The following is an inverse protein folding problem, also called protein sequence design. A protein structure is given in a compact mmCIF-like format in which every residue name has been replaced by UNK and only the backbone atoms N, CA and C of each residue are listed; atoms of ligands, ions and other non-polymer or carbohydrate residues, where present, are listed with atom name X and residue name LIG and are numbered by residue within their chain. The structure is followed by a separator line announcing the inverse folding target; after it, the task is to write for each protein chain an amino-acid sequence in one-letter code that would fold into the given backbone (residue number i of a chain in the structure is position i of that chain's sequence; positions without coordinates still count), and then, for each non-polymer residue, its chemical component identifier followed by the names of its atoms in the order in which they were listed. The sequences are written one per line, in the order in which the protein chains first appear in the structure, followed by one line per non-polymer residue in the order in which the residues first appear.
data_IF_279219069603
#
_entry.id   IF_279219069603
#
_cell.length_a   1.000
_cell.length_b   1.000
_cell.length_c   1.000
_cell.angle_alpha   90.00
_cell.angle_beta   90.00
_cell.angle_gamma   90.00
#
_symmetry.space_group_name_H-M   'P 1'
#
loop_
_entity.id
_entity.type
_entity.pdbx_description
1 polymer ?
#
# COMPACT_ATOMS: atom_id res chain seq x y z
N UNK A 1 -26.44 -16.92 0.10
CA UNK A 1 -26.45 -15.55 -0.61
C UNK A 1 -24.78 -15.19 -0.62
N UNK A 2 -24.27 -15.33 -1.53
CA UNK A 2 -23.06 -14.56 -1.82
C UNK A 2 -23.34 -13.39 -1.16
N UNK A 3 -21.66 -13.31 -0.27
CA UNK A 3 -21.48 -11.85 0.95
C UNK A 3 -21.39 -10.78 -0.38
N UNK A 4 -21.58 -9.46 -0.30
CA UNK A 4 -21.34 -7.86 -0.53
C UNK A 4 -20.17 -7.96 -0.78
N UNK A 5 -19.51 -7.73 0.40
CA UNK A 5 -18.22 -7.23 0.87
C UNK A 5 -17.38 -8.23 1.83
N UNK A 6 -16.38 -8.56 1.21
CA UNK A 6 -16.12 -9.48 2.38
C UNK A 6 -14.57 -8.37 2.97
N UNK A 7 -14.88 -8.03 3.93
CA UNK A 7 -13.21 -7.98 4.91
C UNK A 7 -12.41 -8.85 5.62
N UNK A 8 -10.96 -9.39 5.09
CA UNK A 8 -10.40 -10.03 5.41
C UNK A 8 -9.15 -9.68 6.30
N UNK A 9 -8.83 -10.10 6.92
CA UNK A 9 -8.05 -9.82 8.14
C UNK A 9 -6.93 -10.69 8.37
N UNK A 10 -5.56 -10.34 7.84
CA UNK A 10 -4.35 -11.55 8.04
C UNK A 10 -3.56 -10.83 9.53
N UNK A 11 -3.13 -12.01 10.23
CA UNK A 11 -2.86 -11.49 11.85
C UNK A 11 -1.82 -12.53 12.02
N UNK A 12 -0.99 -12.21 12.63
CA UNK A 12 0.39 -12.93 13.01
C UNK A 12 0.55 -12.36 14.71
N UNK A 13 0.78 -12.72 15.58
CA UNK A 13 1.22 -11.98 17.04
C UNK A 13 0.67 -10.78 16.99
N UNK A 14 -0.86 -10.48 17.45
CA UNK A 14 -1.41 -9.22 17.62
C UNK A 14 -2.34 -9.17 18.71
N UNK A 15 -2.29 -10.25 19.94
CA UNK A 15 -3.30 -10.19 20.89
C UNK A 15 -3.42 -8.77 21.28
N UNK A 16 -3.19 -8.11 21.29
CA UNK A 16 -3.61 -6.77 21.79
C UNK A 16 -4.37 -5.88 21.17
N UNK A 17 -4.24 -6.13 19.84
CA UNK A 17 -4.70 -5.25 18.58
C UNK A 17 -6.24 -5.91 17.73
N UNK A 18 -5.77 -7.01 17.59
CA UNK A 18 -6.68 -7.73 16.93
C UNK A 18 -8.24 -7.61 16.95
N UNK A 19 -9.10 -7.13 18.22
CA UNK A 19 -10.14 -7.24 18.59
C UNK A 19 -10.12 -5.82 18.31
N UNK A 20 -9.69 -4.65 18.05
CA UNK A 20 -9.73 -3.27 17.86
C UNK A 20 -10.14 -3.54 16.32
N UNK A 21 -9.40 -4.43 15.16
CA UNK A 21 -9.49 -4.34 14.01
C UNK A 21 -11.16 -4.89 13.65
N UNK A 22 -11.42 -6.49 14.48
CA UNK A 22 -12.61 -7.27 13.97
C UNK A 22 -13.47 -6.78 14.20
N UNK A 23 -13.76 -5.65 15.69
CA UNK A 23 -14.84 -4.74 15.67
C UNK A 23 -14.96 -3.67 15.20
N UNK A 24 -13.90 -2.78 14.50
CA UNK A 24 -14.52 -1.86 13.24
C UNK A 24 -15.09 -2.78 12.08
N UNK A 25 -14.44 -3.37 11.97
CA UNK A 25 -15.27 -4.20 11.15
C UNK A 25 -16.56 -4.83 11.05
N UNK A 26 -16.82 -5.47 12.27
CA UNK A 26 -18.15 -5.64 12.70
C UNK A 26 -19.02 -4.38 12.49
N UNK A 27 -18.74 -3.61 12.97
CA UNK A 27 -19.39 -2.18 13.15
C UNK A 27 -20.16 -1.72 11.78
N UNK A 28 -19.55 -2.03 11.08
CA UNK A 28 -20.02 -2.00 9.21
C UNK A 28 -21.43 -2.05 9.17
N UNK A 29 -22.41 -1.12 8.88
CA UNK A 29 -23.71 -1.57 8.70
C UNK A 29 -23.96 -1.49 7.04
N UNK A 30 -23.50 -2.53 6.90
CA UNK A 30 -23.99 -3.12 5.47
C UNK A 30 -24.19 -4.47 5.21
N UNK A 31 -25.58 -4.85 4.06
CA UNK A 31 -26.04 -5.98 4.13
C UNK A 31 -24.90 -6.56 3.31
N UNK A 32 -24.97 -8.58 4.08
CA UNK A 32 -23.73 -9.36 3.26
C UNK A 32 -22.37 -9.23 3.51
N UNK A 33 -22.09 -8.48 4.65
CA UNK A 33 -20.91 -8.04 5.16
C UNK A 33 -20.18 -9.76 6.10
N UNK A 34 -19.08 -10.02 5.34
CA UNK A 34 -18.79 -11.47 6.06
C UNK A 34 -16.83 -10.84 6.67
N UNK A 35 -16.37 -11.18 7.96
CA UNK A 35 -15.74 -10.43 8.49
C UNK A 35 -14.80 -12.31 8.31
N UNK A 36 -13.60 -12.24 7.47
CA UNK A 36 -12.59 -13.51 8.06
C UNK A 36 -11.21 -12.69 7.93
N UNK A 37 -10.84 -13.83 9.46
CA UNK A 37 -9.71 -13.35 10.06
C UNK A 37 -8.37 -14.78 9.68
N UNK A 38 -7.72 -15.08 9.29
CA UNK A 38 -6.60 -15.43 9.40
C UNK A 38 -5.10 -15.85 9.90
N UNK A 39 -5.55 -16.39 10.99
CA UNK A 39 -4.46 -16.35 12.11
C UNK A 39 -3.32 -17.10 11.41
N UNK A 40 -2.19 -16.69 11.19
CA UNK A 40 -0.92 -17.04 10.62
C UNK A 40 -0.24 -17.40 12.03
N UNK A 41 -0.66 -18.86 12.57
CA UNK A 41 -0.11 -19.17 13.36
C UNK A 41 0.50 -18.51 14.87
N UNK A 42 -0.31 -18.04 15.16
CA UNK A 42 0.30 -17.30 16.15
C UNK A 42 0.36 -17.79 18.03
N UNK A 43 1.34 -17.27 18.51
CA UNK A 43 1.42 -18.32 19.71
C UNK A 43 1.94 -17.57 20.90
N UNK A 44 0.93 -15.93 20.69
CA UNK A 44 0.46 -14.85 21.72
C UNK A 44 -0.49 -14.68 22.53
N UNK A 45 -1.26 -15.60 22.48
CA UNK A 45 -3.01 -15.93 22.79
C UNK A 45 -3.61 -15.05 21.72
N UNK A 46 -3.15 -14.62 19.99
CA UNK A 46 -3.82 -14.06 19.32
C UNK A 46 -5.00 -14.74 19.10
N UNK A 47 -4.91 -16.25 18.89
CA UNK A 47 -6.04 -17.55 18.41
C UNK A 47 -7.19 -17.41 19.88
N UNK A 48 -6.31 -17.63 20.47
CA UNK A 48 -7.82 -17.62 21.97
C UNK A 48 -8.39 -16.84 21.53
N UNK A 49 -8.16 -15.48 21.86
CA UNK A 49 -9.08 -14.21 21.90
C UNK A 49 -9.89 -13.77 20.62
N UNK A 50 -9.33 -14.99 19.76
CA UNK A 50 -10.26 -14.76 18.37
C UNK A 50 -11.66 -15.35 18.31
N UNK A 51 -11.34 -17.21 19.15
CA UNK A 51 -12.28 -17.88 19.02
C UNK A 51 -13.20 -17.34 20.45
N UNK A 52 -12.82 -16.51 21.40
CA UNK A 52 -14.12 -15.89 22.05
C UNK A 52 -14.89 -14.75 21.00
N UNK A 53 -14.73 -14.40 20.11
CA UNK A 53 -15.63 -13.36 20.16
C UNK A 53 -16.73 -14.02 19.17
N UNK A 54 -17.67 -13.92 19.10
CA UNK A 54 -19.20 -14.59 18.97
C UNK A 54 -19.90 -13.79 17.84
N UNK A 55 -19.58 -13.40 16.93
CA UNK A 55 -20.62 -12.66 15.76
C UNK A 55 -20.94 -13.77 14.47
N UNK A 56 -22.06 -14.18 13.89
CA UNK A 56 -22.39 -14.64 12.90
C UNK A 56 -21.65 -14.09 11.71
N UNK A 57 -21.35 -13.28 11.36
CA UNK A 57 -20.84 -12.76 10.22
C UNK A 57 -18.78 -13.24 10.38
N UNK A 58 -18.72 -13.55 11.59
CA UNK A 58 -16.74 -13.55 11.93
C UNK A 58 -16.90 -15.27 11.38
N UNK A 59 -15.33 -15.44 10.73
CA UNK A 59 -14.71 -16.53 10.63
C UNK A 59 -13.69 -16.32 10.63
N UNK A 60 -13.20 -17.57 11.89
CA UNK A 60 -11.78 -17.19 12.05
C UNK A 60 -11.45 -18.89 11.60
N UNK A 61 -10.49 -18.28 10.89
CA UNK A 61 -9.32 -19.48 10.61
C UNK A 61 -7.05 -19.61 11.02
N UNK A 62 -7.39 -20.67 10.71
CA UNK A 62 -5.78 -20.31 11.16
C UNK A 62 -5.19 -21.83 10.35
N UNK A 63 -3.50 -20.96 9.91
CA UNK A 63 -2.77 -21.73 9.64
C UNK A 63 -1.85 -22.79 10.47
N UNK A 64 -1.56 -23.83 9.93
CA UNK A 64 -0.87 -24.75 10.79
C UNK A 64 0.84 -24.23 10.79
N UNK A 65 1.35 -23.15 9.79
CA UNK A 65 2.56 -22.87 9.95
C UNK A 65 2.39 -21.42 9.48
N UNK A 66 3.41 -21.11 10.17
CA UNK A 66 3.64 -19.35 9.79
C UNK A 66 4.07 -19.52 7.86
N UNK A 67 3.16 -18.55 7.20
CA UNK A 67 3.64 -19.13 5.46
C UNK A 67 3.86 -17.37 5.27
N UNK A 68 4.70 -16.74 6.25
CA UNK A 68 4.57 -14.87 5.95
C UNK A 68 3.65 -14.27 5.62
N UNK A 69 4.27 -12.73 5.54
CA UNK A 69 2.46 -11.57 5.02
C UNK A 69 2.15 -11.94 4.19
N UNK A 70 2.36 -12.10 2.70
CA UNK A 70 1.57 -12.00 1.73
C UNK A 70 1.35 -13.68 1.46
N UNK A 71 1.80 -14.71 1.94
CA UNK A 71 1.28 -16.33 1.99
C UNK A 71 0.04 -16.39 2.58
N UNK A 72 0.15 -15.38 3.67
CA UNK A 72 -1.29 -15.40 4.91
C UNK A 72 -2.40 -14.13 3.32
N UNK A 73 -2.01 -13.20 3.10
CA UNK A 73 -2.70 -12.41 2.53
C UNK A 73 -3.35 -13.46 1.44
N UNK A 74 -2.78 -13.95 0.86
CA UNK A 74 -3.05 -15.12 -0.29
C UNK A 74 -4.46 -15.96 0.04
N UNK A 75 -4.22 -16.87 1.33
CA UNK A 75 -4.84 -17.53 2.45
C UNK A 75 -6.66 -16.94 2.58
N UNK A 76 -6.32 -15.30 2.95
CA UNK A 76 -7.13 -14.40 2.88
C UNK A 76 -8.10 -13.80 1.98
N UNK A 77 -7.41 -13.84 0.70
CA UNK A 77 -7.89 -13.96 -0.69
C UNK A 77 -8.93 -14.92 -1.30
N UNK A 78 -8.23 -16.26 -0.62
CA UNK A 78 -8.98 -17.76 -1.57
C UNK A 78 -10.04 -17.61 -0.44
N UNK A 79 -9.86 -16.94 0.60
CA UNK A 79 -11.50 -17.12 1.51
C UNK A 79 -12.43 -16.45 1.53
N UNK A 80 -12.07 -15.27 0.87
CA UNK A 80 -13.05 -13.95 0.08
C UNK A 80 -14.08 -14.83 -0.22
N UNK A 81 -15.47 -14.35 -0.31
CA UNK A 81 -16.97 -14.59 -1.07
C UNK A 81 -16.98 -13.48 -1.70
N UNK A 82 -17.20 -12.08 -1.35
CA UNK A 82 -17.87 -11.61 -1.38
C UNK A 82 -17.74 -10.54 -2.94
N UNK A 83 -18.61 -9.38 -3.42
CA UNK A 83 -18.50 -9.35 -4.83
C UNK A 83 -17.44 -8.14 -4.27
N UNK A 84 -16.54 -7.67 -3.42
CA UNK A 84 -15.75 -6.48 -3.29
C UNK A 84 -15.18 -7.11 -1.82
N UNK A 85 -13.72 -7.28 -2.08
CA UNK A 85 -12.40 -7.58 -0.62
C UNK A 85 -12.02 -6.43 -0.24
N UNK A 86 -11.68 -6.15 0.72
CA UNK A 86 -11.20 -5.24 1.68
C UNK A 86 -9.76 -6.01 2.45
N UNK A 87 -8.54 -5.62 2.62
CA UNK A 87 -7.46 -6.58 3.10
C UNK A 87 -7.44 -5.43 4.55
N UNK A 88 -8.03 -5.73 5.54
CA UNK A 88 -7.62 -4.99 6.74
C UNK A 88 -6.51 -5.06 7.38
N UNK A 89 -5.58 -4.74 8.13
CA UNK A 89 -4.51 -4.57 8.96
C UNK A 89 -4.93 -5.04 10.22
N UNK A 90 -4.20 -6.09 11.13
CA UNK A 90 -4.86 -6.25 12.05
C UNK A 90 -4.58 -5.45 13.08
N UNK A 91 -4.33 -4.51 13.04
CA UNK A 91 -3.71 -3.21 14.05
C UNK A 91 -4.64 -2.14 13.50
N UNK A 92 -5.09 -1.65 12.36
CA UNK A 92 -5.83 -0.75 11.77
C UNK A 92 -7.20 -0.75 12.53
N UNK A 93 -8.05 -0.22 12.07
CA UNK A 93 -9.88 0.36 12.10
C UNK A 93 -10.11 0.75 10.68
N UNK A 94 -11.52 0.49 10.35
CA UNK A 94 -12.31 0.89 9.38
C UNK A 94 -13.59 2.08 10.03
N UNK A 95 -13.44 3.27 9.33
CA UNK A 95 -14.61 4.00 9.51
C UNK A 95 -15.55 4.07 9.49
N UNK A 96 -16.80 4.55 10.36
CA UNK A 96 -17.84 3.94 10.16
C UNK A 96 -18.96 4.52 8.62
N UNK A 97 -19.22 3.24 8.52
CA UNK A 97 -19.97 3.83 7.26
C UNK A 97 -18.99 3.73 5.70
N UNK A 98 -18.01 3.21 5.96
CA UNK A 98 -17.20 3.31 4.58
C UNK A 98 -16.92 2.54 4.12
N UNK A 99 -17.41 0.77 4.30
CA UNK A 99 -17.88 -0.12 3.46
C UNK A 99 -19.65 0.00 2.47
N UNK A 100 -20.32 0.95 3.06
CA UNK A 100 -21.28 0.92 2.42
C UNK A 100 -21.25 1.90 1.50
N UNK A 101 -20.79 3.19 1.42
CA UNK A 101 -19.94 4.14 0.84
C UNK A 101 -19.08 3.36 -0.53
N UNK A 102 -18.28 3.14 0.00
CA UNK A 102 -17.30 2.17 -1.17
C UNK A 102 -17.55 1.30 -2.17
N UNK A 103 -18.91 0.56 -1.33
CA UNK A 103 -19.53 -0.46 -2.25
C UNK A 103 -20.54 0.52 -3.71
N UNK A 104 -20.94 1.57 -3.01
CA UNK A 104 -21.91 1.63 -3.37
C UNK A 104 -21.11 3.03 -4.85
N UNK A 105 -20.25 3.54 -4.70
CA UNK A 105 -19.70 3.84 -5.27
C UNK A 105 -19.01 3.12 -6.66
N UNK A 106 -18.74 2.00 -6.21
CA UNK A 106 -17.97 0.75 -7.14
C UNK A 106 -19.23 0.40 -7.98
N UNK A 107 -20.35 0.40 -6.90
CA UNK A 107 -21.65 -0.01 -8.11
C UNK A 107 -22.44 0.81 -8.53
N UNK A 108 -21.67 2.01 -8.98
CA UNK A 108 -22.18 3.17 -9.70
C UNK A 108 -21.18 3.52 -10.62
N UNK A 109 -20.04 3.05 -10.44
CA UNK A 109 -18.88 2.50 -11.62
C UNK A 109 -18.97 0.99 -12.09
N UNK A 110 -19.32 0.19 -12.69
CA UNK A 110 -18.85 -1.05 -12.82
C UNK A 110 -17.80 -1.61 -14.08
N UNK A 111 -17.15 -0.41 -14.56
CA UNK A 111 -15.62 -0.31 -15.00
C UNK A 111 -14.41 -0.23 -13.85
N UNK A 112 -14.80 0.38 -12.66
CA UNK A 112 -13.82 0.38 -11.73
C UNK A 112 -13.61 -0.83 -10.64
N UNK A 113 -11.89 -1.00 -11.01
CA UNK A 113 -11.78 -2.20 -10.55
C UNK A 113 -11.13 -2.57 -9.21
N UNK A 114 -10.66 -1.09 -8.66
CA UNK A 114 -10.09 -0.46 -7.23
C UNK A 114 -10.77 0.68 -6.77
N UNK A 115 -11.23 1.15 -5.54
CA UNK A 115 -11.55 2.00 -4.92
C UNK A 115 -10.51 2.39 -3.73
N UNK A 116 -9.94 3.63 -3.45
CA UNK A 116 -8.98 4.09 -2.69
C UNK A 116 -9.54 5.31 -2.08
N UNK A 117 -9.43 5.03 -0.55
CA UNK A 117 -9.96 6.06 0.13
C UNK A 117 -8.82 7.10 0.99
N UNK A 118 -9.29 8.04 1.17
CA UNK A 118 -8.54 8.69 2.54
C UNK A 118 -7.87 8.05 3.50
N UNK A 119 -6.81 8.03 4.75
CA UNK A 119 -6.47 7.55 6.01
C UNK A 119 -6.27 8.34 6.70
N UNK A 120 -6.27 7.74 8.21
CA UNK A 120 -6.06 8.63 9.08
C UNK A 120 -4.67 8.01 9.56
N UNK A 121 -3.50 8.49 9.88
CA UNK A 121 -2.55 7.75 10.78
C UNK A 121 -3.01 8.12 12.53
N UNK A 122 -2.98 6.99 13.60
CA UNK A 122 -3.15 7.14 14.81
C UNK A 122 -1.99 6.63 15.09
N UNK A 123 -1.57 6.89 16.65
CA UNK A 123 -0.87 6.07 17.42
C UNK A 123 -1.97 4.79 18.18
N UNK A 124 -0.76 4.10 19.39
CA UNK A 124 -1.06 2.97 19.79
C UNK A 124 -2.74 3.14 20.85
N UNK A 125 -2.69 4.66 21.56
CA UNK A 125 -3.90 5.67 22.33
C UNK A 125 -4.84 5.58 20.94
N UNK A 126 -4.96 5.36 20.10
CA UNK A 126 -5.93 6.06 19.22
C UNK A 126 -5.67 7.52 18.95
N UNK A 127 -4.67 8.32 19.11
CA UNK A 127 -4.71 9.75 19.05
C UNK A 127 -4.34 9.99 17.85
N UNK A 128 -4.90 11.26 16.70
CA UNK A 128 -4.19 11.37 15.39
C UNK A 128 -3.32 11.83 15.54
N UNK A 129 -2.31 11.42 13.69
CA UNK A 129 -1.08 12.24 13.87
C UNK A 129 -0.67 12.27 12.61
N UNK A 130 -2.15 12.70 11.76
CA UNK A 130 -1.99 13.27 10.49
C UNK A 130 -2.68 12.17 9.55
N UNK A 131 -2.70 12.64 8.59
CA UNK A 131 -3.64 12.36 7.08
C UNK A 131 -2.42 11.57 6.49
N UNK A 132 -3.23 10.09 5.83
CA UNK A 132 -2.17 9.18 5.17
C UNK A 132 -2.28 10.47 3.66
N UNK A 133 -1.11 10.93 2.88
CA UNK A 133 -1.13 11.76 2.20
C UNK A 133 -1.66 11.31 1.02
N UNK A 134 -2.88 11.81 0.43
CA UNK A 134 -3.61 11.81 -0.77
C UNK A 134 -2.94 12.02 -1.99
N UNK A 135 -2.47 11.25 -2.98
CA UNK A 135 -2.00 12.28 -4.27
C UNK A 135 -2.31 12.52 -5.09
N UNK A 136 -3.67 11.29 -5.33
CA UNK A 136 -4.59 11.44 -6.33
C UNK A 136 -5.81 12.48 -5.57
N UNK A 137 -6.36 13.43 -6.57
CA UNK A 137 -7.56 14.09 -6.06
C UNK A 137 -8.73 13.26 -5.85
N UNK A 138 -9.98 13.44 -5.45
CA UNK A 138 -10.83 12.63 -5.67
C UNK A 138 -11.30 12.60 -6.73
N UNK A 139 -11.86 11.23 -7.64
CA UNK A 139 -12.50 11.36 -8.58
C UNK A 139 -11.84 9.81 -9.40
N UNK A 140 -12.10 9.62 -10.76
CA UNK A 140 -12.30 8.59 -11.30
C UNK A 140 -11.06 8.62 -12.35
N UNK A 141 -9.92 7.78 -12.42
CA UNK A 141 -9.12 7.44 -13.43
C UNK A 141 -8.94 6.05 -13.82
N UNK A 142 -8.48 6.57 -15.36
CA UNK A 142 -8.38 5.30 -16.37
C UNK A 142 -7.23 4.18 -15.85
N UNK A 143 -7.48 3.27 -15.14
CA UNK A 143 -6.46 2.19 -14.66
C UNK A 143 -4.79 2.18 -15.25
N UNK A 144 -5.26 2.26 -16.63
CA UNK A 144 -3.45 1.98 -17.76
C UNK A 144 -2.86 3.53 -17.02
N UNK A 145 -3.54 4.52 -17.08
CA UNK A 145 -2.81 5.59 -16.72
C UNK A 145 -1.72 5.74 -15.05
N UNK A 146 -2.42 5.07 -14.23
CA UNK A 146 -1.98 5.13 -12.65
C UNK A 146 -0.95 4.45 -12.53
N UNK A 147 -0.04 3.56 -13.02
CA UNK A 147 1.25 2.94 -13.08
C UNK A 147 1.98 4.00 -13.16
N UNK A 148 2.26 4.90 -14.05
CA UNK A 148 2.68 6.09 -14.56
C UNK A 148 2.90 7.18 -13.38
N UNK A 149 1.63 7.59 -12.81
CA UNK A 149 1.24 8.37 -12.10
C UNK A 149 1.68 8.39 -10.91
N UNK A 150 1.62 6.69 -10.60
CA UNK A 150 2.46 6.16 -8.89
C UNK A 150 3.80 6.36 -8.41
N UNK A 151 4.51 5.64 -9.91
CA UNK A 151 5.99 5.79 -9.33
C UNK A 151 6.61 7.11 -9.65
N UNK A 152 5.88 8.38 -10.39
CA UNK A 152 6.14 9.11 -10.51
C UNK A 152 6.13 10.01 -8.82
N UNK A 153 4.97 9.90 -8.52
CA UNK A 153 4.27 10.23 -7.10
C UNK A 153 5.40 9.50 -6.01
N UNK A 154 5.56 8.53 -5.78
CA UNK A 154 6.30 7.56 -4.80
C UNK A 154 7.90 8.08 -4.97
N UNK A 155 8.58 8.16 -5.89
CA UNK A 155 9.89 9.00 -6.65
C UNK A 155 9.97 9.85 -6.02
N UNK A 156 9.15 10.73 -6.31
CA UNK A 156 9.19 12.56 -6.01
C UNK A 156 9.04 12.60 -4.47
N UNK A 157 7.65 11.92 -4.02
CA UNK A 157 7.77 12.54 -2.63
C UNK A 157 8.05 11.44 -1.45
N UNK A 158 8.41 10.10 -2.28
CA UNK A 158 8.68 9.56 -1.18
C UNK A 158 7.79 8.68 -0.16
N UNK A 159 6.37 8.59 -0.98
CA UNK A 159 4.99 8.44 -0.21
C UNK A 159 4.31 7.18 -1.08
N UNK A 160 3.66 6.63 -0.32
CA UNK A 160 2.72 5.81 -1.30
C UNK A 160 1.31 6.31 -1.55
N UNK A 161 1.42 7.14 -2.79
CA UNK A 161 -0.48 7.95 -3.86
C UNK A 161 -1.65 7.03 -3.45
N UNK A 162 -1.62 6.14 -2.88
CA UNK A 162 -2.89 5.08 -2.89
C UNK A 162 -2.14 5.28 -1.33
N UNK A 163 -3.58 4.67 -1.02
CA UNK A 163 -3.54 4.34 0.46
C UNK A 163 -2.96 3.06 0.87
N UNK A 164 -2.69 2.43 2.20
CA UNK A 164 -2.54 0.91 2.79
C UNK A 164 -3.94 0.04 2.59
N UNK A 165 -3.36 -1.03 2.53
CA UNK A 165 -4.52 -2.25 2.07
C UNK A 165 -5.88 -1.88 2.82
N UNK A 166 -5.95 -1.66 4.04
CA UNK A 166 -7.16 -0.98 5.03
C UNK A 166 -7.90 0.13 4.76
N UNK A 167 -7.64 1.09 3.52
CA UNK A 167 -8.21 1.95 2.83
C UNK A 167 -8.42 1.69 1.41
N UNK A 168 -8.13 0.18 0.56
CA UNK A 168 -8.68 -0.06 -0.54
C UNK A 168 -9.36 -1.09 -0.45
N UNK A 169 -10.80 -0.82 -1.59
CA UNK A 169 -11.67 -2.26 -1.36
C UNK A 169 -11.38 -2.44 -3.26
N UNK A 170 -11.01 -3.32 -3.51
CA UNK A 170 -11.09 -4.60 -4.32
C UNK A 170 -12.55 -4.89 -4.98
N UNK A 171 -12.73 -4.40 -6.11
CA UNK A 171 -13.33 -5.53 -6.85
C UNK A 171 -12.94 -6.73 -7.35
N UNK A 172 -13.98 -7.91 -6.62
CA UNK A 172 -12.97 -9.33 -6.33
C UNK A 172 -13.32 -9.90 -7.74
N UNK A 173 -13.84 -9.85 -8.51
CA UNK A 173 -13.03 -10.41 -10.35
C UNK A 173 -11.86 -9.94 -10.43
N UNK A 174 -11.69 -8.87 -10.41
CA UNK A 174 -10.19 -8.29 -10.68
C UNK A 174 -8.86 -8.71 -10.27
N UNK A 175 -9.56 -8.60 -8.21
CA UNK A 175 -8.79 -9.07 -7.44
C UNK A 175 -8.24 -10.76 -7.78
N UNK A 176 -9.32 -11.23 -8.08
CA UNK A 176 -8.49 -12.81 -8.68
C UNK A 176 -8.60 -13.27 -9.51
N UNK A 177 -8.31 -12.72 -10.83
CA UNK A 177 -7.54 -12.33 -11.82
C UNK A 177 -6.30 -12.23 -11.63
N UNK A 178 -5.46 -11.93 -10.50
CA UNK A 178 -4.33 -10.96 -10.05
C UNK A 178 -3.55 -11.62 -9.38
N UNK A 179 -4.55 -12.61 -8.65
CA UNK A 179 -4.04 -13.89 -7.42
C UNK A 179 -2.87 -14.24 -7.80
N UNK A 180 -1.61 -14.75 -7.32
CA UNK A 180 -1.33 -14.35 -6.01
C UNK A 180 -0.94 -12.66 -5.86
N UNK A 181 -0.69 -12.71 -4.17
CA UNK A 181 0.04 -11.98 -4.35
C UNK A 181 1.47 -12.42 -4.38
N UNK A 182 2.86 -11.58 -4.57
CA UNK A 182 4.08 -11.99 -4.73
C UNK A 182 4.21 -11.77 -3.67
N UNK A 183 5.16 -12.71 -3.41
CA UNK A 183 5.73 -13.30 -2.19
C UNK A 183 7.17 -12.81 -2.00
N UNK A 184 7.86 -12.47 -3.29
CA UNK A 184 9.22 -12.52 -3.76
C UNK A 184 9.34 -10.91 -3.84
N UNK A 185 8.76 -10.24 -3.56
CA UNK A 185 8.59 -8.48 -4.18
C UNK A 185 8.83 -8.24 -2.09
N UNK A 186 8.56 -8.95 -1.04
CA UNK A 186 8.52 -8.07 0.77
C UNK A 186 7.47 -7.01 -0.09
N UNK A 187 7.62 -5.70 1.00
CA UNK A 187 7.27 -5.21 1.16
C UNK A 187 6.34 -3.75 0.48
N UNK A 188 6.65 -3.78 -0.73
CA UNK A 188 5.58 -3.48 -2.31
C UNK A 188 4.94 -4.75 -2.90
N UNK A 189 4.42 -5.76 -2.35
CA UNK A 189 3.99 -6.53 -2.82
C UNK A 189 2.21 -6.34 -2.72
N UNK A 190 1.82 -5.50 -2.02
CA UNK A 190 0.63 -4.75 -1.81
C UNK A 190 0.56 -3.73 -3.21
N UNK A 191 1.39 -3.02 -3.39
CA UNK A 191 1.31 -1.90 -4.66
C UNK A 191 1.39 -2.97 -5.63
N UNK A 192 2.07 -3.96 -6.44
CA UNK A 192 2.15 -4.40 -7.40
C UNK A 192 0.72 -5.20 -7.36
N UNK A 193 -0.09 -5.55 -6.79
CA UNK A 193 -1.77 -6.20 -6.34
C UNK A 193 -2.39 -5.21 -7.03
N UNK A 194 -2.41 -3.80 -6.65
CA UNK A 194 -2.76 -2.86 -6.43
C UNK A 194 -2.66 -2.30 -8.25
N UNK A 195 -1.74 -1.98 -8.40
CA UNK A 195 -1.48 -1.68 -10.15
C UNK A 195 -1.73 -3.42 -10.76
N UNK A 196 -1.93 -3.77 -10.72
CA UNK A 196 -1.95 -5.58 -11.72
C UNK A 196 -3.61 -5.10 -11.48
N UNK A 197 -4.42 -5.24 -10.43
CA UNK A 197 -5.60 -5.06 -10.84
C UNK A 197 -6.32 -3.93 -11.39
N UNK A 198 -5.47 -3.50 -11.44
CA UNK A 198 -5.90 -1.83 -12.76
C UNK A 198 -5.58 -1.81 -13.24
N UNK A 199 -5.04 -3.14 -14.09
CA UNK A 199 -5.35 -3.12 -15.40
C UNK A 199 -6.53 -3.82 -15.85
N UNK A 200 -7.53 -4.66 -15.26
CA UNK A 200 -8.85 -4.66 -15.29
C UNK A 200 -9.88 -3.47 -14.99
N UNK A 201 -10.09 -2.68 -14.93
CA UNK A 201 -10.77 -1.38 -14.44
C UNK A 201 -9.68 0.14 -14.18
N UNK A 202 -10.86 1.01 -14.00
CA UNK A 202 -10.27 2.10 -13.39
C UNK A 202 -10.24 2.22 -11.83
N UNK A 203 -9.49 2.75 -11.53
CA UNK A 203 -9.62 3.71 -10.61
C UNK A 203 -10.64 4.35 -9.66
N UNK A 204 -11.42 4.32 -8.25
CA UNK A 204 -12.05 5.32 -8.26
C UNK A 204 -11.05 6.00 -6.87
N UNK A 205 -10.98 6.68 -6.31
CA UNK A 205 -10.06 8.08 -5.44
C UNK A 205 -11.01 8.29 -4.54
N UNK A 206 -11.77 7.80 -3.18
CA UNK A 206 -12.68 8.62 -2.27
C UNK A 206 -12.31 9.94 -1.58
N UNK A 207 -13.10 11.04 -1.33
CA UNK A 207 -12.61 11.93 -0.38
C UNK A 207 -13.07 11.41 0.91
N UNK A 208 -13.36 10.73 1.18
CA UNK A 208 -14.04 9.64 2.71
C UNK A 208 -12.88 9.44 3.67
N UNK A 209 -12.53 9.68 4.46
CA UNK A 209 -11.70 8.67 5.24
C UNK A 209 -12.22 7.12 5.75
N UNK A 210 -11.46 6.52 5.01
CA UNK A 210 -12.01 4.98 5.27
C UNK A 210 -11.24 3.99 5.96
N UNK A 211 -10.24 4.59 6.27
CA UNK A 211 -9.65 3.71 7.97
C UNK A 211 -8.73 4.78 8.69
N UNK A 212 -8.15 4.09 9.64
CA UNK A 212 -7.14 4.60 10.25
C UNK A 212 -6.45 3.87 10.39
N UNK A 213 -4.93 3.95 10.29
CA UNK A 213 -3.61 3.10 10.42
C UNK A 213 -3.22 3.33 11.53
N UNK A 214 -2.95 2.54 12.61
CA UNK A 214 -1.76 2.79 13.51
C UNK A 214 -0.29 2.48 13.22
N UNK A 215 0.08 3.39 13.80
CA UNK A 215 1.48 4.03 13.29
C UNK A 215 2.30 3.16 14.91
N UNK A 216 3.29 2.58 14.40
CA UNK A 216 3.81 1.76 15.76
C UNK A 216 4.96 0.65 15.34
N UNK A 217 6.14 0.76 15.83
CA UNK A 217 7.74 0.29 15.89
C UNK A 217 7.45 -1.65 15.15
N UNK A 218 6.70 -2.26 15.20
CA UNK A 218 6.53 -3.23 15.16
C UNK A 218 6.12 -3.43 13.72
N UNK A 219 5.70 -2.38 13.17
CA UNK A 219 4.70 -2.60 11.71
C UNK A 219 6.21 -2.88 10.72
N UNK A 220 5.79 -4.06 9.71
CA UNK A 220 7.02 -4.41 8.63
C UNK A 220 7.33 -3.68 8.14
N UNK A 221 6.04 -2.57 7.23
CA UNK A 221 6.51 -1.24 6.72
C UNK A 221 8.15 -0.49 7.45
N UNK A 222 8.19 -0.38 8.57
CA UNK A 222 8.62 0.50 9.26
C UNK A 222 10.30 -0.25 9.51
N UNK A 223 10.02 -1.66 9.55
CA UNK A 223 11.34 -2.28 9.67
C UNK A 223 11.98 -2.38 8.34
N UNK A 224 11.44 -2.80 7.03
CA UNK A 224 11.52 -2.87 6.00
C UNK A 224 12.94 -1.32 5.63
N UNK A 225 11.94 0.01 5.89
CA UNK A 225 12.44 1.03 5.75
C UNK A 225 14.06 1.67 6.30
N UNK A 226 14.32 0.44 7.04
CA UNK A 226 15.95 0.79 8.22
C UNK A 226 16.79 0.56 7.10
N UNK A 227 16.75 -0.45 5.92
CA UNK A 227 17.74 -0.90 4.90
C UNK A 227 17.31 -0.85 3.52
N UNK A 228 18.43 -0.85 2.78
CA UNK A 228 18.16 -0.36 1.24
C UNK A 228 17.09 -1.53 0.33
N UNK A 229 16.62 -2.61 0.90
CA UNK A 229 16.17 -3.47 0.61
C UNK A 229 14.62 -2.93 -0.02
N UNK A 230 14.29 -2.17 0.83
CA UNK A 230 13.05 -1.65 0.00
C UNK A 230 12.68 -1.05 -1.06
N UNK A 231 14.13 0.09 -1.49
CA UNK A 231 14.71 0.13 -2.62
C UNK A 231 14.72 -0.57 -3.70
N UNK A 232 15.94 -1.40 -3.41
CA UNK A 232 15.99 -2.51 -4.38
C UNK A 232 14.41 -3.08 -4.85
N UNK A 233 13.21 -3.54 -3.89
CA UNK A 233 12.24 -3.97 -4.14
C UNK A 233 11.23 -2.73 -5.02
N UNK A 234 11.22 -2.11 -4.99
CA UNK A 234 10.58 -0.43 -5.33
C UNK A 234 11.59 -1.10 -7.13
N UNK A 235 12.15 -1.12 -6.93
CA UNK A 235 12.89 -0.57 -8.74
C UNK A 235 12.64 -2.26 -8.86
N UNK A 236 12.89 -3.50 -8.61
CA UNK A 236 12.16 -4.44 -9.48
C UNK A 236 10.71 -4.06 -9.36
N UNK A 237 9.58 -4.00 -8.89
CA UNK A 237 8.56 -3.59 -9.17
C UNK A 237 8.48 -2.69 -10.32
N UNK A 238 9.56 -1.60 -10.07
CA UNK A 238 9.29 -0.51 -11.55
C UNK A 238 9.50 -1.41 -12.86
N UNK A 239 10.38 -2.62 -12.85
CA UNK A 239 10.58 -3.45 -13.71
C UNK A 239 9.70 -3.94 -14.11
N UNK A 240 9.06 -4.62 -13.61
CA UNK A 240 7.51 -5.03 -13.70
C UNK A 240 6.35 -4.29 -14.52
N UNK A 241 6.48 -3.40 -14.13
CA UNK A 241 5.13 -1.95 -15.06
C UNK A 241 5.95 -1.34 -15.77
N UNK A 242 7.46 -1.73 -16.42
CA UNK A 242 8.17 -1.41 -17.54
C UNK A 242 7.42 -0.73 -18.69
N UNK A 243 6.85 -1.70 -19.37
CA UNK A 243 6.06 -2.15 -20.57
C UNK A 243 4.59 -0.64 -20.55
N UNK A 244 4.26 -0.36 -19.64
CA UNK A 244 2.85 0.30 -19.40
C UNK A 244 3.58 1.42 -19.14
N UNK A 245 4.62 1.69 -18.80
CA UNK A 245 5.53 3.09 -18.41
C UNK A 245 6.25 3.53 -19.36
N UNK A 246 6.93 2.61 -20.65
CA UNK A 246 7.09 2.79 -22.21
C UNK A 246 5.92 3.62 -22.87
N UNK A 247 4.45 2.36 -22.57
CA UNK A 247 3.78 3.00 -23.45
C UNK A 247 2.84 4.20 -22.90
N UNK A 248 3.23 4.65 -21.43
CA UNK A 248 2.99 5.90 -21.25
C UNK A 248 3.80 7.46 -21.43
N UNK A 249 5.02 6.80 -22.20
CA UNK A 249 5.92 7.89 -22.65
C UNK A 249 6.71 8.72 -21.17
N UNK A 250 6.73 7.47 -20.14
CA UNK A 250 6.77 7.92 -18.54
C UNK A 250 8.11 7.17 -17.80
N UNK A 251 8.66 6.05 -18.75
CA UNK A 251 9.93 5.17 -18.55
C UNK A 251 11.11 6.11 -18.42
N UNK A 252 11.68 6.56 -19.15
CA UNK A 252 13.15 7.61 -19.31
C UNK A 252 12.61 8.46 -17.66
N UNK A 253 11.99 9.12 -17.54
CA UNK A 253 11.51 9.75 -16.11
C UNK A 253 11.56 9.02 -15.01
N UNK A 254 10.89 8.59 -15.18
CA UNK A 254 10.36 7.48 -13.65
C UNK A 254 11.86 6.84 -13.43
N UNK A 255 12.53 6.17 -14.70
CA UNK A 255 13.91 5.45 -14.23
C UNK A 255 14.85 6.59 -13.67
N UNK A 256 14.95 8.21 -13.88
CA UNK A 256 16.09 8.99 -13.62
C UNK A 256 15.42 9.29 -12.54
N UNK A 257 14.59 9.28 -12.12
CA UNK A 257 13.75 10.00 -10.71
C UNK A 257 14.50 8.74 -9.87
N UNK A 258 14.04 7.01 -9.87
CA UNK A 258 14.90 6.38 -9.59
C UNK A 258 15.75 5.98 -8.88
N UNK A 259 16.72 6.47 -10.04
CA UNK A 259 18.48 6.83 -9.78
C UNK A 259 18.85 7.85 -8.18
N UNK A 260 17.45 8.93 -8.41
CA UNK A 260 17.92 10.22 -7.03
C UNK A 260 17.09 9.09 -6.46
N UNK A 261 16.54 8.84 -5.61
CA UNK A 261 15.83 7.34 -4.76
C UNK A 261 17.16 6.87 -4.38
N UNK A 262 17.81 6.13 -4.93
CA UNK A 262 19.03 5.24 -5.18
C UNK A 262 19.94 6.23 -4.44
N UNK A 263 20.37 7.26 -4.89
CA UNK A 263 21.48 7.42 -4.38
C UNK A 263 21.03 8.71 -2.79
N UNK A 264 19.88 8.83 -2.56
CA UNK A 264 19.37 9.07 -1.80
C UNK A 264 19.60 7.99 -0.47
N UNK A 265 18.97 7.16 -0.94
CA UNK A 265 18.91 5.63 0.38
C UNK A 265 20.52 5.36 0.58
N UNK A 266 21.26 4.88 -0.28
CA UNK A 266 22.77 5.14 0.16
C UNK A 266 23.27 6.26 0.75
N UNK A 267 23.42 7.61 0.41
CA UNK A 267 23.69 8.93 0.87
C UNK A 267 23.67 8.46 2.16
N UNK A 268 22.20 7.90 2.50
CA UNK A 268 21.91 8.06 4.31
C UNK A 268 22.66 6.71 4.92
N UNK A 269 22.89 5.83 4.03
CA UNK A 269 23.49 4.67 4.70
C UNK A 269 25.40 4.69 4.91
N UNK A 270 25.41 5.62 3.66
CA UNK A 270 27.22 6.15 3.62
C UNK A 270 27.66 6.99 4.71
N UNK A 271 26.56 7.85 5.40
CA UNK A 271 26.76 9.13 6.12
C UNK A 271 26.81 8.02 8.16
N UNK A 272 26.14 7.04 7.64
CA UNK A 272 26.42 5.95 8.98
C UNK A 272 28.01 4.77 8.82
N UNK A 273 28.53 4.59 7.95
CA UNK A 273 29.53 3.69 7.24
C UNK A 273 30.21 3.73 6.07
N UNK A 274 31.43 4.67 6.46
CA UNK A 274 32.33 5.69 5.34
C UNK A 274 32.99 4.19 4.55
N UNK A 275 32.62 4.42 3.10
CA UNK A 275 34.24 3.67 2.21
C UNK A 275 32.85 3.19 1.15
N UNK A 276 32.03 2.81 1.21
CA UNK A 276 31.41 1.83 0.25
C UNK A 276 30.27 2.40 -0.66
N UNK A 277 30.19 3.21 -1.26
CA UNK A 277 29.26 4.36 -1.63
C UNK A 277 28.88 3.76 -2.60
N UNK A 278 30.36 4.28 -4.03
CA UNK A 278 30.52 4.05 -5.18
C UNK A 278 29.80 2.39 -5.62
N UNK A 279 30.25 1.40 -4.65
CA UNK A 279 30.29 0.08 -5.27
C UNK A 279 28.91 -0.73 -4.83
N UNK A 280 28.25 -0.15 -3.44
CA UNK A 280 26.80 -0.56 -3.48
C UNK A 280 25.41 0.19 -4.77
N UNK A 281 25.99 1.92 -5.06
CA UNK A 281 25.43 2.07 -6.00
C UNK A 281 25.50 1.50 -7.21
N UNK A 282 26.80 1.04 -7.74
CA UNK A 282 26.68 -0.24 -8.86
C UNK A 282 25.43 -1.18 -8.41
N UNK A 283 26.12 -1.90 -7.47
CA UNK A 283 25.27 -3.13 -7.64
C UNK A 283 23.54 -2.75 -7.16
N UNK A 284 23.34 -2.07 -7.73
CA UNK A 284 21.45 -1.44 -8.14
C UNK A 284 21.29 -1.37 -9.42
N UNK A 285 22.72 -2.19 -10.24
CA UNK A 285 22.66 -1.76 -12.27
C UNK A 285 22.34 -0.56 -12.40
N UNK A 286 23.06 0.57 -11.57
CA UNK A 286 23.23 2.07 -12.50
C UNK A 286 24.69 2.25 -12.08
N UNK A 287 24.93 3.15 -13.60
CA UNK A 287 26.04 3.66 -14.14
C UNK A 287 26.61 5.35 -13.45
N UNK A 288 27.88 5.08 -13.53
CA UNK A 288 28.85 6.54 -12.85
C UNK A 288 28.09 7.80 -13.30
N UNK A 289 27.39 8.04 -14.94
CA UNK A 289 27.19 9.00 -15.16
C UNK A 289 25.16 9.12 -14.47
N UNK A 290 24.76 8.22 -14.27
CA UNK A 290 23.44 8.26 -13.28
C UNK A 290 23.54 9.04 -12.16
N UNK A 291 24.29 8.40 -11.45
CA UNK A 291 25.49 8.70 -9.79
C UNK A 291 25.78 10.12 -9.72
N UNK A 292 26.16 10.72 -11.18
CA UNK A 292 26.57 12.18 -10.91
C UNK A 292 24.98 13.06 -11.61
N UNK A 293 23.83 12.21 -11.88
CA UNK A 293 23.24 13.45 -12.45
C UNK A 293 22.11 13.47 -11.09
N UNK A 294 22.14 12.10 -10.45
CA UNK A 294 21.10 12.03 -9.02
C UNK A 294 21.69 12.61 -8.40
N UNK A 295 23.05 12.75 -8.18
CA UNK A 295 23.48 13.97 -6.80
C UNK A 295 23.43 15.05 -7.09
N UNK A 296 23.08 15.38 -8.60
CA UNK A 296 23.61 16.91 -8.83
C UNK A 296 21.22 17.39 -8.99
N UNK A 297 20.51 16.80 -9.09
CA UNK A 297 19.45 16.73 -8.79
C UNK A 297 19.04 16.35 -7.35
N UNK A 298 19.45 16.07 -6.48
CA UNK A 298 19.19 15.72 -5.06
C UNK A 298 20.14 17.29 -4.39
N UNK A 299 21.02 17.76 -4.27
CA UNK A 299 21.96 19.19 -4.31
C UNK A 299 21.37 19.67 -4.69
N UNK A 300 20.46 20.23 -5.86
CA UNK A 300 19.31 21.17 -5.94
C UNK A 300 17.79 20.95 -5.79
N UNK A 301 17.92 20.07 -5.60
CA UNK A 301 16.36 19.75 -4.76
C UNK A 301 17.11 20.26 -3.02
N UNK A 302 18.01 20.36 -2.65
CA UNK A 302 18.40 20.43 -1.11
C UNK A 302 18.51 22.10 -1.15
N UNK A 303 19.21 23.26 -2.61
CA UNK A 303 18.89 24.49 -2.11
C UNK A 303 17.66 24.92 -2.54
N UNK A 304 17.27 24.58 -3.06
CA UNK A 304 15.50 25.10 -3.29
C UNK A 304 14.83 24.72 -1.86
N UNK A 305 14.85 23.85 -1.14
CA UNK A 305 14.37 23.78 0.05
C UNK A 305 14.57 24.86 0.94
N UNK A 306 16.25 24.90 0.53
CA UNK A 306 17.04 26.00 1.48
C UNK A 306 17.06 27.24 1.09
N UNK A 307 16.55 27.73 0.19
CA UNK A 307 15.65 28.89 -0.26
C UNK A 307 14.49 29.09 -0.12
N UNK A 308 13.42 27.95 0.21
CA UNK A 308 12.34 28.55 0.59
C UNK A 308 11.30 28.72 -0.40
N UNK A 309 11.97 28.11 -1.81
CA UNK A 309 11.26 27.29 -2.78
C UNK A 309 10.16 25.94 -2.58
N UNK A 310 9.18 25.50 -2.04
CA UNK A 310 8.28 25.13 -1.80
C UNK A 310 8.11 24.35 -3.42
N UNK A 311 8.58 22.93 -3.60
CA UNK A 311 9.08 22.59 -5.24
C UNK A 311 7.08 22.26 -5.50
N UNK A 312 6.45 22.36 -4.44
CA UNK A 312 5.00 22.04 -5.00
C UNK A 312 4.02 23.09 -5.85
N UNK A 313 4.69 24.44 -5.49
CA UNK A 313 4.46 25.39 -6.09
C UNK A 313 5.22 25.22 -7.96
N UNK A 314 6.33 24.98 -8.64
CA UNK A 314 7.01 24.84 -9.53
C UNK A 314 5.94 23.39 -10.57
N UNK A 315 5.84 22.42 -10.18
CA UNK A 315 4.92 21.40 -10.94
C UNK A 315 3.46 22.03 -11.48
N UNK A 316 3.10 23.23 -10.31
CA UNK A 316 1.41 23.22 -10.83
C UNK A 316 1.58 24.62 -11.95
N UNK A 317 2.45 24.74 -12.53
CA UNK A 317 3.18 25.70 -13.57
C UNK A 317 3.59 24.89 -14.63
N UNK A 318 4.01 23.81 -14.52
CA UNK A 318 4.23 22.85 -15.98
C UNK A 318 3.27 21.62 -16.58
N UNK A 319 2.03 22.06 -16.26
CA UNK A 319 0.75 21.34 -16.04
C UNK A 319 0.05 22.38 -16.67
N UNK A 320 0.02 23.45 -17.18
CA UNK A 320 -0.86 24.49 -17.90
C UNK A 320 -0.01 24.45 -19.45
#
# INVERSE_FOLDING_TARGET
MSARVSVVIPVFERRDLIAAAVQSALAQEIDGLEVVVVDNCSQDGTWELLQGIADPRLRCLRNESNVGLFGNFNRCAAEASGTYTLFLGSDDRLEAGFLAHAAGLLDAAPSASLLSSRGQLIDREGRGKGMIAARFAPGRYAGASVPAAWFWSSYHYGENPLNYPSGVVFRASALRACLPFRTDLGAPADIDMFLRVLRHGDLIVSEQVGCAVMMHEGQEGLKARAGNEVTRQQLALMDVFRAELEAAGAWERVRRQSSALVFAALARTALKESGRFGEEYRSFGRGAGEMTAAATFLFVLRLLDLLGVRFARYLRASQR
#
